data_IF_360498521721
#
_entry.id   IF_360498521721
#
_cell.length_a   1.000
_cell.length_b   1.000
_cell.length_c   1.000
_cell.angle_alpha   90.00
_cell.angle_beta   90.00
_cell.angle_gamma   90.00
#
_symmetry.space_group_name_H-M   'P 1'
#
loop_
_entity.id
_entity.type
_entity.pdbx_description
1 polymer ?
#
# COMPACT_ATOMS: atom_id res chain seq x y z
N UNK A 1 27.26 17.49 17.07
CA UNK A 1 27.38 15.86 16.89
C UNK A 1 26.21 15.88 16.16
N UNK A 2 26.60 15.77 15.07
CA UNK A 2 25.20 15.51 14.08
C UNK A 2 25.15 14.09 13.58
N UNK A 3 24.14 13.77 14.05
CA UNK A 3 23.52 12.16 13.97
C UNK A 3 22.74 12.79 12.25
N UNK A 4 23.92 12.24 11.59
CA UNK A 4 23.47 12.29 10.06
C UNK A 4 22.57 11.23 9.69
N UNK A 5 21.08 11.70 9.35
CA UNK A 5 20.43 11.02 8.78
C UNK A 5 20.49 9.83 7.62
N UNK A 6 20.79 8.45 8.06
CA UNK A 6 21.73 7.23 7.19
C UNK A 6 20.66 7.41 6.10
N UNK A 7 20.89 7.53 4.77
CA UNK A 7 20.12 7.34 3.84
C UNK A 7 20.01 5.90 3.33
N UNK A 8 18.62 5.71 2.67
CA UNK A 8 18.14 4.19 2.80
C UNK A 8 18.47 3.47 2.31
N UNK A 9 19.67 3.50 1.13
CA UNK A 9 20.66 2.55 0.97
C UNK A 9 22.29 2.57 1.81
N UNK A 10 22.52 3.39 3.00
CA UNK A 10 23.16 3.33 4.30
C UNK A 10 22.67 2.42 4.96
N UNK A 11 21.63 2.25 5.36
CA UNK A 11 20.59 1.55 6.08
C UNK A 11 20.82 0.45 6.07
N UNK A 12 20.54 -0.30 4.07
CA UNK A 12 20.46 -1.83 3.63
C UNK A 12 21.88 -1.66 3.96
N UNK A 13 22.95 -1.44 3.27
CA UNK A 13 24.54 -2.24 3.70
C UNK A 13 24.60 -2.21 5.16
N UNK A 14 24.18 -1.12 5.89
CA UNK A 14 24.77 -1.44 7.37
C UNK A 14 23.69 -2.98 7.83
N UNK A 15 22.47 -2.51 7.38
CA UNK A 15 22.00 -4.40 7.94
C UNK A 15 22.65 -5.59 7.11
N UNK A 16 22.95 -5.70 6.16
CA UNK A 16 24.05 -5.98 5.48
C UNK A 16 24.96 -7.18 6.10
N UNK A 17 25.77 -5.76 6.64
CA UNK A 17 27.12 -5.73 7.34
C UNK A 17 26.53 -6.28 8.69
N UNK A 18 25.89 -6.32 9.76
CA UNK A 18 25.22 -6.69 10.40
C UNK A 18 24.51 -8.10 10.63
N UNK A 19 23.88 -8.61 9.53
CA UNK A 19 23.73 -9.79 9.29
C UNK A 19 24.94 -10.90 9.13
N UNK A 20 26.06 -10.48 8.32
CA UNK A 20 26.78 -11.10 7.69
C UNK A 20 28.06 -11.48 9.35
N UNK A 21 27.97 -10.20 10.10
CA UNK A 21 28.62 -10.66 11.57
C UNK A 21 27.69 -11.25 12.46
N UNK A 22 26.78 -10.89 12.42
CA UNK A 22 25.94 -11.97 13.27
C UNK A 22 25.58 -13.49 12.97
N UNK A 23 26.15 -13.83 11.55
CA UNK A 23 26.67 -15.55 11.14
C UNK A 23 27.84 -15.73 11.18
N UNK A 24 28.87 -14.85 11.94
CA UNK A 24 30.18 -15.27 11.77
C UNK A 24 30.91 -15.23 10.54
N UNK A 25 30.76 -14.56 9.45
CA UNK A 25 30.98 -15.12 8.32
C UNK A 25 31.85 -13.88 7.81
N UNK A 26 33.05 -14.38 6.94
CA UNK A 26 34.11 -13.20 7.28
C UNK A 26 34.03 -12.50 5.59
N UNK A 27 34.11 -11.44 5.34
CA UNK A 27 33.63 -10.96 3.68
C UNK A 27 33.92 -11.49 2.81
N UNK A 28 35.24 -11.73 2.85
CA UNK A 28 35.66 -12.84 1.36
C UNK A 28 34.73 -13.98 1.11
N UNK A 29 34.22 -14.78 2.30
CA UNK A 29 33.76 -16.09 2.23
C UNK A 29 31.99 -15.33 1.88
N UNK A 30 31.29 -14.53 2.51
CA UNK A 30 30.20 -14.16 2.11
C UNK A 30 30.15 -13.56 0.10
N UNK A 31 31.46 -12.83 0.36
CA UNK A 31 31.57 -12.49 -0.93
C UNK A 31 31.76 -13.50 -2.20
N UNK A 32 32.50 -14.56 -2.26
CA UNK A 32 32.56 -15.34 -2.77
C UNK A 32 31.24 -16.47 -2.97
N UNK A 33 30.22 -16.64 -1.85
CA UNK A 33 28.98 -17.25 -1.63
C UNK A 33 28.01 -16.59 -2.64
N UNK A 34 28.01 -14.86 -2.57
CA UNK A 34 27.46 -14.56 -3.16
C UNK A 34 28.18 -14.27 -4.71
N UNK A 35 29.00 -14.88 -5.25
CA UNK A 35 29.73 -14.86 -6.68
C UNK A 35 29.98 -13.13 -7.07
N UNK A 36 30.17 -12.58 -5.93
CA UNK A 36 30.98 -11.58 -6.40
C UNK A 36 32.11 -11.02 -6.05
N UNK A 37 33.19 -9.88 -6.31
CA UNK A 37 34.57 -9.54 -5.70
C UNK A 37 33.98 -8.93 -4.22
N UNK A 38 35.37 -9.22 -3.38
CA UNK A 38 35.14 -8.73 -2.00
C UNK A 38 34.99 -6.78 -1.64
N UNK A 39 35.51 -6.35 -3.43
CA UNK A 39 35.37 -4.87 -3.43
C UNK A 39 33.86 -4.96 -3.44
N UNK A 40 33.27 -5.52 -4.65
CA UNK A 40 31.92 -5.32 -4.53
C UNK A 40 30.87 -5.40 -3.27
N UNK A 41 31.48 -6.51 -2.41
CA UNK A 41 30.58 -6.68 -1.26
C UNK A 41 30.75 -5.74 -0.22
N UNK A 42 32.31 -4.60 -0.19
CA UNK A 42 32.39 -3.73 0.43
C UNK A 42 32.09 -2.50 0.08
N UNK A 43 31.41 -2.30 -1.25
CA UNK A 43 30.40 -1.46 -1.52
C UNK A 43 28.97 -1.45 -0.96
N UNK A 44 28.95 -2.52 -1.37
CA UNK A 44 27.10 -2.92 -0.69
C UNK A 44 27.14 -2.43 0.98
N UNK A 45 28.06 -3.00 1.28
CA UNK A 45 28.08 -3.13 3.02
C UNK A 45 28.34 -1.46 3.37
N UNK A 46 28.43 -0.48 2.27
CA UNK A 46 28.19 0.89 2.94
C UNK A 46 27.04 1.34 1.95
N UNK A 47 26.46 0.71 1.67
CA UNK A 47 25.05 1.47 0.66
C UNK A 47 25.53 2.26 -0.53
N UNK A 48 26.41 1.42 -0.78
CA UNK A 48 26.97 2.53 -2.59
C UNK A 48 25.61 2.07 -3.58
N UNK A 49 25.11 3.31 -4.21
CA UNK A 49 23.95 3.03 -5.21
C UNK A 49 24.51 3.33 -6.24
N UNK A 50 26.05 3.28 -6.59
CA UNK A 50 26.45 2.79 -7.90
C UNK A 50 26.42 1.54 -8.53
N UNK A 51 26.16 0.36 -7.08
CA UNK A 51 26.40 -0.84 -7.59
C UNK A 51 25.03 -1.36 -7.85
N UNK A 52 24.83 -2.25 -9.05
CA UNK A 52 24.10 -2.67 -9.52
C UNK A 52 22.92 -3.93 -8.34
N UNK A 53 21.87 -3.47 -8.76
CA UNK A 53 20.81 -3.81 -7.43
C UNK A 53 21.03 -5.32 -7.49
N UNK A 54 21.39 -6.09 -8.95
CA UNK A 54 21.63 -7.68 -8.68
C UNK A 54 22.38 -7.80 -7.61
N UNK A 55 23.65 -7.50 -7.60
CA UNK A 55 24.80 -7.34 -6.63
C UNK A 55 24.16 -7.33 -5.12
N UNK A 56 23.01 -6.79 -4.68
CA UNK A 56 22.81 -6.52 -3.62
C UNK A 56 21.85 -7.65 -2.99
N UNK A 57 20.91 -8.05 -4.05
CA UNK A 57 20.11 -9.32 -4.16
C UNK A 57 21.13 -10.64 -4.03
N UNK A 58 22.04 -10.75 -4.68
CA UNK A 58 22.70 -11.92 -4.50
C UNK A 58 23.79 -11.81 -2.93
N UNK A 59 23.98 -10.85 -2.31
CA UNK A 59 24.33 -10.36 -1.19
C UNK A 59 23.76 -11.35 -0.23
N UNK A 60 21.63 -10.45 -0.52
CA UNK A 60 21.09 -11.09 0.66
C UNK A 60 20.55 -12.18 0.20
N UNK A 61 20.43 -13.23 -0.87
CA UNK A 61 20.25 -14.79 -0.76
C UNK A 61 21.54 -15.09 -0.12
N UNK A 62 22.49 -15.02 -0.10
CA UNK A 62 23.92 -15.49 0.24
C UNK A 62 24.06 -16.01 2.05
N UNK A 63 23.22 -14.56 2.50
CA UNK A 63 23.08 -14.03 3.61
C UNK A 63 21.87 -14.46 4.17
N UNK A 64 21.14 -15.29 3.64
CA UNK A 64 19.53 -15.73 3.93
C UNK A 64 18.62 -14.26 4.54
N UNK A 65 18.94 -13.04 4.00
CA UNK A 65 17.87 -12.43 3.54
C UNK A 65 16.86 -12.26 2.73
N UNK A 66 15.69 -11.77 2.97
CA UNK A 66 14.66 -11.34 1.95
C UNK A 66 14.57 -10.25 1.88
N UNK A 67 14.63 -9.48 0.87
CA UNK A 67 14.49 -8.31 0.64
C UNK A 67 13.42 -8.49 0.26
N UNK A 68 12.31 -7.48 0.72
CA UNK A 68 11.18 -6.76 0.50
C UNK A 68 10.66 -5.39 0.47
N UNK A 69 10.37 -5.44 -0.84
CA UNK A 69 10.24 -3.60 -1.15
C UNK A 69 8.95 -3.45 -0.72
N UNK A 70 8.20 -2.78 0.25
CA UNK A 70 7.24 -2.54 0.61
C UNK A 70 6.98 -0.80 -0.19
N UNK A 71 6.83 -0.94 -1.17
CA UNK A 71 6.26 0.00 -2.15
C UNK A 71 5.04 0.89 -1.28
N UNK A 72 4.41 1.90 -0.57
CA UNK A 72 4.04 2.50 0.10
C UNK A 72 2.94 3.02 -1.25
N UNK A 73 2.33 2.62 -1.72
CA UNK A 73 1.11 2.16 -3.49
C UNK A 73 0.48 1.06 -3.21
N UNK A 74 0.03 0.41 -2.21
CA UNK A 74 -0.40 -1.29 -1.85
C UNK A 74 -0.07 -1.71 -0.88
N UNK A 75 -2.00 -1.77 -0.23
CA UNK A 75 -2.06 -2.22 0.94
C UNK A 75 -2.07 -3.76 1.36
N UNK A 76 -0.81 -3.88 2.47
CA UNK A 76 -0.56 -5.39 2.60
C UNK A 76 -1.80 -5.27 3.76
N UNK A 77 -3.04 -5.47 3.04
CA UNK A 77 -3.99 -5.98 4.30
C UNK A 77 -3.60 -7.39 5.39
N UNK A 78 -2.93 -7.00 6.35
CA UNK A 78 -2.65 -7.21 7.70
C UNK A 78 -3.80 -6.17 8.57
N UNK A 79 -4.64 -6.85 8.80
CA UNK A 79 -5.84 -6.07 9.39
C UNK A 79 -5.93 -5.65 10.87
N UNK A 80 -5.49 -3.78 11.26
CA UNK A 80 -6.79 -3.96 12.11
C UNK A 80 -7.43 -2.72 11.52
N UNK A 81 -9.15 -2.31 11.86
CA UNK A 81 -9.77 -1.52 11.04
C UNK A 81 -9.68 -0.25 12.32
N UNK A 82 -9.14 1.22 12.11
CA UNK A 82 -9.77 2.40 12.84
C UNK A 82 -9.46 4.25 12.22
N UNK A 83 -7.95 3.88 11.43
CA UNK A 83 -7.38 5.07 11.44
C UNK A 83 -7.42 5.59 10.04
N UNK A 84 -8.50 5.06 9.01
CA UNK A 84 -7.97 4.63 7.48
C UNK A 84 -9.44 5.70 7.27
N UNK A 85 -9.84 6.45 7.47
CA UNK A 85 -11.16 7.36 6.96
C UNK A 85 -10.90 8.00 6.10
N UNK A 86 -9.80 8.50 5.46
CA UNK A 86 -9.25 9.98 4.66
C UNK A 86 -9.43 9.34 3.29
N UNK A 87 -9.80 8.73 2.52
CA UNK A 87 -9.97 8.11 0.75
C UNK A 87 -11.10 7.29 0.31
N UNK A 88 -11.88 7.37 -0.19
CA UNK A 88 -12.95 6.68 -1.03
C UNK A 88 -11.96 5.38 -1.31
N UNK A 89 -12.31 4.50 -1.27
CA UNK A 89 -12.11 3.31 -1.51
C UNK A 89 -12.38 3.48 -3.60
N UNK A 90 -11.10 2.90 -3.95
CA UNK A 90 -11.05 2.31 -5.53
C UNK A 90 -12.38 1.47 -6.42
N UNK A 91 -12.99 0.88 -5.03
CA UNK A 91 -14.42 -0.10 -5.41
C UNK A 91 -15.23 -0.14 -4.30
N UNK A 92 -16.35 0.41 -4.55
CA UNK A 92 -17.35 0.75 -3.16
C UNK A 92 -18.13 -1.03 -3.19
N UNK A 93 -18.21 -1.79 -2.22
CA UNK A 93 -18.90 -3.24 -2.08
C UNK A 93 -20.28 -2.74 -2.11
N UNK A 94 -21.00 -3.32 -3.02
CA UNK A 94 -22.60 -2.73 -2.70
C UNK A 94 -23.44 -3.54 -1.26
N UNK A 95 -22.99 -4.50 -1.33
CA UNK A 95 -23.45 -5.84 0.05
C UNK A 95 -22.89 -4.50 1.16
N UNK A 96 -22.24 -4.05 1.48
CA UNK A 96 -22.42 -3.78 2.98
C UNK A 96 -23.06 -1.89 2.96
N UNK A 97 -23.82 -1.73 1.52
CA UNK A 97 -24.51 -0.56 1.65
C UNK A 97 -26.10 -0.61 1.03
N UNK A 98 -27.11 -0.34 2.56
CA UNK A 98 -28.09 -1.34 2.35
C UNK A 98 -28.94 -0.42 0.94
N UNK A 99 -28.95 0.29 1.61
CA UNK A 99 -29.37 1.96 0.46
C UNK A 99 -28.90 1.45 -1.19
N UNK A 100 -27.54 1.06 -1.28
CA UNK A 100 -27.36 1.54 -2.11
C UNK A 100 -27.06 0.06 -3.08
N UNK A 101 -27.54 -0.96 -2.22
CA UNK A 101 -28.34 -2.34 -2.68
C UNK A 101 -29.29 -1.86 -3.31
N UNK A 102 -29.80 -1.67 -2.58
CA UNK A 102 -32.02 -1.35 -3.53
C UNK A 102 -31.75 -0.27 -3.85
N UNK A 103 -30.79 0.24 -4.80
CA UNK A 103 -31.14 1.35 -5.74
C UNK A 103 -29.93 1.02 -6.60
N UNK A 104 -29.25 -0.07 -7.07
CA UNK A 104 -27.97 -0.86 -7.60
C UNK A 104 -29.18 -1.67 -8.58
N UNK A 105 -30.36 -1.85 -8.67
CA UNK A 105 -31.30 -2.72 -9.25
C UNK A 105 -31.28 -2.41 -10.66
N UNK A 106 -30.85 -1.49 -11.47
CA UNK A 106 -29.97 -0.88 -12.98
C UNK A 106 -28.95 -1.77 -13.40
N UNK A 107 -27.98 -2.44 -11.96
CA UNK A 107 -26.80 -2.97 -12.70
C UNK A 107 -26.84 -4.35 -12.28
N UNK A 108 -27.40 -5.08 -12.56
CA UNK A 108 -27.59 -6.66 -11.43
C UNK A 108 -25.94 -7.39 -12.53
N UNK A 109 -25.67 -7.81 -10.86
CA UNK A 109 -24.20 -9.05 -11.06
C UNK A 109 -23.27 -7.85 -10.19
N UNK A 110 -23.16 -6.66 -10.28
CA UNK A 110 -21.91 -6.07 -10.01
C UNK A 110 -22.02 -6.02 -8.47
N UNK A 111 -21.04 -6.84 -7.79
CA UNK A 111 -20.80 -6.77 -6.17
C UNK A 111 -19.91 -5.81 -5.67
N UNK A 112 -19.29 -4.95 -6.80
CA UNK A 112 -18.73 -3.30 -6.46
C UNK A 112 -18.97 -2.28 -7.66
N UNK A 113 -18.71 -1.40 -7.36
CA UNK A 113 -18.84 -0.32 -7.68
C UNK A 113 -18.04 1.26 -7.73
N UNK A 114 -17.26 1.75 -8.71
CA UNK A 114 -16.09 2.76 -8.68
C UNK A 114 -17.04 4.30 -7.98
N UNK A 115 -16.45 5.22 -7.39
CA UNK A 115 -17.58 5.86 -6.66
C UNK A 115 -17.57 6.78 -7.25
N UNK A 116 -17.59 7.37 -8.66
CA UNK A 116 -18.15 8.41 -9.80
C UNK A 116 -19.75 7.83 -9.84
N UNK A 117 -19.35 6.53 -10.18
CA UNK A 117 -20.81 5.67 -10.53
C UNK A 117 -21.52 6.00 -9.01
N UNK A 118 -21.33 5.19 -7.97
CA UNK A 118 -22.06 5.24 -6.72
C UNK A 118 -22.91 6.20 -6.88
N UNK A 119 -21.78 7.36 -7.06
CA UNK A 119 -22.74 8.94 -6.57
C UNK A 119 -24.04 8.79 -7.65
N UNK A 120 -24.00 8.90 -8.80
CA UNK A 120 -24.84 8.70 -9.89
C UNK A 120 -25.70 7.87 -9.49
N UNK A 121 -25.75 6.86 -8.90
CA UNK A 121 -26.90 6.07 -8.69
C UNK A 121 -27.62 6.61 -7.42
N UNK A 122 -27.04 7.07 -6.67
CA UNK A 122 -27.85 8.07 -5.49
C UNK A 122 -28.64 8.86 -6.10
N UNK A 123 -27.83 9.86 -6.73
CA UNK A 123 -28.52 10.93 -7.33
C UNK A 123 -29.59 10.94 -8.21
N UNK A 124 -29.45 9.77 -9.15
CA UNK A 124 -30.59 9.30 -9.71
C UNK A 124 -31.44 8.68 -9.15
N UNK A 125 -31.27 8.02 -8.07
CA UNK A 125 -32.51 6.74 -7.82
C UNK A 125 -32.59 7.66 -6.21
N UNK A 126 -32.27 9.07 -5.77
CA UNK A 126 -32.37 9.44 -4.29
C UNK A 126 -34.02 9.60 -3.75
N UNK A 127 -34.92 9.54 -4.59
CA UNK A 127 -36.14 9.26 -3.93
C UNK A 127 -36.84 7.93 -3.69
N UNK A 128 -35.86 7.03 -3.73
CA UNK A 128 -35.49 5.88 -3.54
C UNK A 128 -35.41 5.33 -1.97
N UNK A 129 -34.01 6.26 -2.30
CA UNK A 129 -33.07 6.00 -0.57
C UNK A 129 -34.15 6.40 0.44
N UNK A 130 -34.55 5.54 1.36
CA UNK A 130 -34.64 5.74 2.66
C UNK A 130 -33.77 5.88 3.65
N UNK A 131 -33.58 7.26 3.97
CA UNK A 131 -32.35 8.52 4.57
C UNK A 131 -32.69 7.79 5.78
N UNK A 132 -33.70 7.35 6.83
CA UNK A 132 -34.20 6.73 8.15
C UNK A 132 -33.77 5.08 8.43
N UNK A 133 -33.33 4.47 7.39
CA UNK A 133 -32.87 3.28 7.33
C UNK A 133 -31.07 3.48 6.41
N UNK A 134 -30.43 4.35 6.46
CA UNK A 134 -29.19 4.46 5.70
C UNK A 134 -28.35 4.33 7.53
N UNK A 135 -27.38 3.66 7.15
CA UNK A 135 -26.39 3.05 8.42
C UNK A 135 -25.53 4.57 8.54
N UNK A 136 -25.45 4.71 9.68
CA UNK A 136 -23.82 5.50 9.53
C UNK A 136 -22.86 5.63 8.78
N UNK A 137 -21.88 4.27 8.59
CA UNK A 137 -21.02 3.89 7.60
C UNK A 137 -21.90 4.80 6.42
N UNK A 138 -22.90 4.42 5.98
CA UNK A 138 -23.53 4.95 4.56
C UNK A 138 -23.83 6.45 4.32
N UNK A 139 -24.47 6.94 5.40
CA UNK A 139 -24.28 7.97 5.13
C UNK A 139 -23.27 8.75 5.33
N UNK A 140 -21.80 8.11 5.75
CA UNK A 140 -20.19 9.40 5.76
C UNK A 140 -20.07 8.66 4.18
N UNK A 141 -20.26 7.28 3.84
CA UNK A 141 -19.86 6.85 2.48
C UNK A 141 -20.22 8.56 0.92
N UNK A 142 -21.86 8.98 1.74
CA UNK A 142 -22.49 9.15 0.67
C UNK A 142 -22.25 11.01 0.97
N UNK A 143 -21.44 11.59 1.84
CA UNK A 143 -20.98 12.71 2.19
C UNK A 143 -19.70 13.28 1.54
N UNK A 144 -18.59 11.71 2.00
CA UNK A 144 -17.68 11.87 1.39
C UNK A 144 -17.21 11.74 -0.55
N UNK A 145 -18.31 10.88 -1.08
CA UNK A 145 -19.23 10.76 -2.61
C UNK A 145 -19.58 12.10 -2.74
N UNK A 146 -20.15 13.36 -2.43
CA UNK A 146 -20.59 14.52 -2.51
C UNK A 146 -19.31 15.33 -2.55
N UNK A 147 -18.53 15.29 -1.69
CA UNK A 147 -16.94 15.85 -1.26
C UNK A 147 -16.31 15.77 -2.61
N UNK A 148 -15.71 14.70 -2.84
CA UNK A 148 -15.16 14.02 -4.14
C UNK A 148 -15.03 14.35 -5.54
N UNK A 149 -16.41 13.78 -5.40
CA UNK A 149 -17.32 13.99 -7.02
C UNK A 149 -18.62 14.65 -6.83
N UNK A 150 -19.04 15.49 -6.29
CA UNK A 150 -20.41 16.21 -6.43
C UNK A 150 -19.81 17.52 -7.06
N UNK A 151 -19.67 17.79 -8.34
CA UNK A 151 -19.35 18.83 -9.10
C UNK A 151 -20.90 20.17 -9.16
N UNK A 152 -21.35 19.94 -7.88
CA UNK A 152 -22.45 21.37 -7.72
C UNK A 152 -23.99 21.00 -7.69
N UNK A 153 -24.33 19.51 -8.28
CA UNK A 153 -25.97 19.14 -7.76
C UNK A 153 -26.01 18.72 -6.85
N UNK A 154 -26.67 19.46 -5.92
CA UNK A 154 -26.93 18.90 -4.75
C UNK A 154 -28.32 18.51 -4.53
N UNK A 155 -29.17 16.84 -4.06
CA UNK A 155 -29.95 15.92 -4.63
C UNK A 155 -31.52 16.82 -4.45
N UNK A 156 -32.53 17.39 -5.09
CA UNK A 156 -34.00 17.75 -4.99
C UNK A 156 -35.13 16.74 -5.49
#
# INVERSE_FOLDING_TARGET
MNEAELSGSQQIGAAFKARRKALKVSPTRAAQAAAISRVTLHRVERGDTSVNVGAYLRVADALGLALNSTLAGGDQSNGSPTDREAALPWLIPIDQYPQLKLIAWSLPDLQEIDPPLALGLYERNWRYVDQAAMTPQEQDLVNRLVKEHGNGCVFV
#
